data_IF_267475985204
#
_entry.id   IF_267475985204
#
_cell.length_a   1.000
_cell.length_b   1.000
_cell.length_c   1.000
_cell.angle_alpha   90.00
_cell.angle_beta   90.00
_cell.angle_gamma   90.00
#
_symmetry.space_group_name_H-M   'P 1'
#
loop_
_entity.id
_entity.type
_entity.pdbx_description
1 polymer ?
#
# COMPACT_ATOMS: atom_id res chain seq x y z
N UNK A 1 14.85 16.15 -0.25
CA UNK A 1 15.37 17.47 -0.56
C UNK A 1 14.28 17.57 -0.89
N UNK A 2 13.36 18.91 -0.80
CA UNK A 2 12.61 19.51 -1.31
C UNK A 2 12.97 20.05 -2.19
N UNK A 3 11.26 19.73 -3.32
CA UNK A 3 11.32 20.37 -4.88
C UNK A 3 11.55 21.33 -5.27
N UNK A 4 12.78 21.87 -6.57
CA UNK A 4 13.06 23.10 -6.96
C UNK A 4 11.98 23.31 -8.10
N UNK A 5 11.38 24.17 -8.17
CA UNK A 5 10.17 25.06 -8.80
C UNK A 5 11.58 25.36 -10.11
N UNK A 6 11.03 24.64 -11.35
CA UNK A 6 12.01 25.53 -12.75
C UNK A 6 10.86 25.45 -14.09
N UNK A 7 10.87 26.02 -14.40
CA UNK A 7 9.88 26.25 -15.48
C UNK A 7 8.37 25.66 -15.26
N UNK A 8 7.75 25.82 -14.20
CA UNK A 8 6.74 24.83 -13.91
C UNK A 8 6.99 23.48 -13.37
N UNK A 9 8.40 23.19 -13.78
CA UNK A 9 8.39 21.64 -13.07
C UNK A 9 9.27 21.86 -12.59
N UNK A 10 8.33 20.06 -11.32
CA UNK A 10 8.89 20.36 -10.51
C UNK A 10 10.45 19.12 -10.43
N UNK A 11 11.95 19.72 -10.10
CA UNK A 11 12.54 19.24 -10.02
C UNK A 11 13.01 18.20 -8.67
N UNK A 12 13.42 17.59 -9.01
CA UNK A 12 13.86 16.44 -8.22
C UNK A 12 15.37 15.64 -8.10
N UNK A 13 16.11 15.24 -6.29
CA UNK A 13 17.24 14.31 -7.08
C UNK A 13 16.95 13.23 -5.96
N UNK A 14 17.53 12.08 -6.77
CA UNK A 14 18.00 10.83 -6.13
C UNK A 14 16.79 10.18 -6.45
N UNK A 15 16.74 8.55 -6.63
CA UNK A 15 15.75 7.61 -6.82
C UNK A 15 14.35 7.68 -5.34
N UNK A 16 14.87 7.88 -4.34
CA UNK A 16 13.72 8.28 -3.06
C UNK A 16 12.29 8.50 -3.50
N UNK A 17 11.65 7.62 -3.33
CA UNK A 17 10.14 8.09 -3.28
C UNK A 17 9.89 8.19 -4.87
N UNK A 18 10.34 7.41 -6.06
CA UNK A 18 10.24 7.83 -7.04
C UNK A 18 8.71 7.61 -7.45
N UNK A 19 7.51 6.82 -6.81
CA UNK A 19 6.73 6.26 -6.93
C UNK A 19 5.84 7.11 -6.68
N UNK A 20 5.95 7.86 -5.94
CA UNK A 20 4.99 8.95 -5.01
C UNK A 20 5.22 10.10 -5.87
N UNK A 21 6.32 10.20 -6.11
CA UNK A 21 6.79 11.63 -6.87
C UNK A 21 5.66 11.47 -8.60
N UNK A 22 5.82 9.91 -9.37
CA UNK A 22 4.88 10.06 -10.23
C UNK A 22 3.69 10.16 -10.07
N UNK A 23 3.20 9.31 -8.65
CA UNK A 23 1.58 9.02 -8.44
C UNK A 23 1.44 10.28 -8.83
N UNK A 24 1.83 11.49 -7.96
CA UNK A 24 1.59 13.20 -7.58
C UNK A 24 1.17 14.19 -8.66
N UNK A 25 2.59 13.60 -9.58
CA UNK A 25 2.66 14.27 -10.62
C UNK A 25 1.44 14.09 -12.08
N UNK A 26 1.16 12.69 -11.74
CA UNK A 26 0.17 12.16 -12.49
C UNK A 26 -1.12 12.81 -12.33
N UNK A 27 -1.60 12.81 -10.65
CA UNK A 27 -2.99 13.31 -10.20
C UNK A 27 -3.07 14.94 -10.09
N UNK A 28 -2.13 15.73 -9.98
CA UNK A 28 -2.00 17.11 -10.01
C UNK A 28 -1.51 17.70 -11.48
N UNK A 29 -1.50 16.84 -12.30
CA UNK A 29 -1.40 17.07 -13.63
C UNK A 29 0.01 18.02 -14.39
N UNK A 30 1.01 17.94 -13.10
CA UNK A 30 2.45 18.78 -13.28
C UNK A 30 3.81 17.95 -13.67
N UNK A 31 4.29 18.56 -14.31
CA UNK A 31 5.35 17.83 -15.04
C UNK A 31 6.34 17.83 -13.67
N UNK A 32 7.27 16.85 -13.55
CA UNK A 32 8.47 16.22 -12.78
C UNK A 32 9.87 15.90 -13.84
N UNK A 33 10.50 16.62 -13.15
CA UNK A 33 12.18 16.18 -13.88
C UNK A 33 12.71 15.62 -12.63
N UNK A 34 13.52 14.23 -12.42
CA UNK A 34 14.24 13.48 -11.21
C UNK A 34 15.97 13.35 -11.91
N UNK A 35 16.85 14.11 -11.24
CA UNK A 35 18.18 14.22 -11.41
C UNK A 35 18.74 13.64 -10.89
N UNK A 36 20.41 12.82 -10.92
CA UNK A 36 20.73 12.14 -10.24
C UNK A 36 20.36 11.07 -9.87
N UNK A 37 19.60 10.15 -10.52
CA UNK A 37 19.49 8.84 -9.53
C UNK A 37 20.79 7.98 -9.86
N UNK A 38 20.70 7.89 -8.37
CA UNK A 38 22.56 6.60 -8.17
C UNK A 38 23.21 6.65 -8.95
N UNK A 39 23.74 7.98 -9.13
CA UNK A 39 24.82 8.75 -10.19
C UNK A 39 26.06 8.54 -9.29
N UNK A 40 26.20 7.77 -8.33
CA UNK A 40 27.29 7.41 -7.29
C UNK A 40 27.35 6.24 -7.14
N UNK A 41 26.30 5.39 -7.55
CA UNK A 41 26.47 4.02 -7.42
C UNK A 41 26.96 3.36 -8.80
N UNK A 42 27.60 1.94 -9.07
CA UNK A 42 28.38 1.38 -9.45
C UNK A 42 27.29 0.93 -10.81
N UNK A 43 26.12 0.47 -10.90
CA UNK A 43 24.93 0.81 -11.50
C UNK A 43 24.26 1.99 -11.75
N UNK A 44 24.66 3.27 -12.32
CA UNK A 44 24.25 4.39 -12.28
C UNK A 44 22.84 4.22 -13.53
N UNK A 45 21.97 4.96 -12.82
CA UNK A 45 20.28 5.39 -13.19
C UNK A 45 19.51 4.05 -12.88
N UNK A 46 18.28 4.57 -13.59
CA UNK A 46 16.82 3.66 -13.48
C UNK A 46 17.24 2.13 -13.00
N UNK A 47 16.50 1.50 -12.26
CA UNK A 47 16.14 0.21 -11.91
C UNK A 47 15.36 -0.42 -12.95
N UNK A 48 14.78 -1.78 -13.08
CA UNK A 48 13.76 -2.27 -14.09
C UNK A 48 13.04 -2.31 -13.87
N UNK A 49 12.65 -2.62 -12.38
CA UNK A 49 11.22 -2.11 -11.73
C UNK A 49 10.48 -0.60 -12.16
N UNK A 50 11.55 0.27 -11.94
CA UNK A 50 10.89 1.90 -12.24
C UNK A 50 10.85 2.15 -13.56
N UNK A 51 11.42 1.46 -14.62
CA UNK A 51 11.34 1.61 -15.72
C UNK A 51 9.86 1.05 -16.34
N UNK A 52 9.57 -0.42 -15.43
CA UNK A 52 8.56 -1.16 -15.70
C UNK A 52 7.31 -0.75 -14.79
N UNK A 53 7.26 0.32 -13.87
CA UNK A 53 6.18 0.98 -13.46
C UNK A 53 6.27 2.57 -14.06
N UNK A 54 6.76 3.27 -14.65
CA UNK A 54 6.85 4.37 -15.84
C UNK A 54 5.46 3.71 -16.97
N UNK A 55 6.06 1.98 -17.40
CA UNK A 55 5.39 1.74 -18.47
C UNK A 55 3.97 1.24 -18.08
N UNK A 56 3.71 0.91 -17.25
CA UNK A 56 2.54 0.90 -16.59
C UNK A 56 1.44 2.27 -16.38
N UNK A 57 2.25 3.28 -15.99
CA UNK A 57 1.87 4.81 -15.66
C UNK A 57 1.14 5.16 -16.92
N UNK A 58 2.50 4.89 -18.21
CA UNK A 58 2.13 5.30 -19.51
C UNK A 58 0.77 4.40 -20.15
N UNK A 59 0.44 3.06 -19.80
CA UNK A 59 -0.81 2.33 -20.59
C UNK A 59 -1.94 2.46 -19.47
N UNK A 60 -2.04 3.25 -18.34
CA UNK A 60 -3.43 3.50 -17.79
C UNK A 60 -3.62 5.37 -18.36
N UNK A 61 -2.51 6.14 -18.82
CA UNK A 61 -2.82 7.59 -19.26
C UNK A 61 -2.49 7.68 -20.41
N UNK A 62 -2.86 8.65 -21.06
CA UNK A 62 -3.38 9.05 -22.56
C UNK A 62 -2.23 10.13 -22.75
N UNK A 63 -1.62 10.71 -23.63
CA UNK A 63 -0.55 11.31 -24.00
C UNK A 63 0.14 11.71 -22.42
N UNK A 64 1.43 10.89 -21.76
CA UNK A 64 2.16 10.86 -21.35
C UNK A 64 3.40 11.04 -21.74
N UNK A 65 4.23 11.63 -21.81
CA UNK A 65 5.77 12.04 -22.25
C UNK A 65 6.74 11.91 -21.34
N UNK A 66 7.26 11.08 -21.85
CA UNK A 66 8.79 10.27 -20.60
C UNK A 66 9.95 10.76 -21.60
N UNK A 67 10.44 11.50 -21.11
CA UNK A 67 12.14 11.70 -21.47
C UNK A 67 13.49 10.98 -20.65
N UNK A 68 14.23 9.81 -21.05
CA UNK A 68 15.32 9.66 -20.12
C UNK A 68 16.46 9.93 -20.83
N UNK A 69 17.42 10.22 -20.05
CA UNK A 69 18.77 10.60 -20.03
C UNK A 69 19.53 9.10 -21.07
N UNK A 70 20.43 9.15 -21.56
CA UNK A 70 20.92 7.71 -22.01
C UNK A 70 21.49 7.24 -20.99
N UNK A 71 22.14 7.32 -20.10
CA UNK A 71 22.82 6.97 -19.21
C UNK A 71 21.50 6.62 -17.51
N UNK A 72 20.46 7.44 -18.35
CA UNK A 72 19.18 6.43 -17.67
C UNK A 72 19.05 7.45 -15.83
N UNK A 73 20.12 8.21 -15.52
CA UNK A 73 20.31 9.33 -14.46
C UNK A 73 19.29 10.47 -14.07
N UNK A 74 18.53 10.57 -15.24
CA UNK A 74 17.43 11.66 -15.40
C UNK A 74 16.38 11.52 -16.22
N UNK A 75 15.04 11.44 -15.53
CA UNK A 75 14.03 11.51 -15.86
C UNK A 75 12.91 12.71 -16.11
N UNK A 76 12.65 12.75 -17.32
CA UNK A 76 11.39 13.81 -17.18
C UNK A 76 10.44 12.99 -17.75
N UNK A 77 9.22 13.73 -16.66
CA UNK A 77 8.03 12.86 -16.38
C UNK A 77 7.07 14.16 -16.59
N UNK A 78 6.14 14.06 -17.95
CA UNK A 78 5.06 14.98 -18.44
C UNK A 78 3.84 13.98 -17.98
N UNK A 79 2.85 14.24 -16.80
CA UNK A 79 1.61 13.37 -17.02
C UNK A 79 0.68 13.60 -18.21
N UNK A 80 0.17 12.82 -18.73
CA UNK A 80 -1.09 12.60 -19.25
C UNK A 80 -2.21 12.87 -18.77
N UNK A 81 -3.55 12.46 -19.59
CA UNK A 81 -4.87 12.33 -18.85
C UNK A 81 -5.10 10.82 -18.59
N UNK A 82 -5.90 10.70 -17.16
CA UNK A 82 -6.20 9.35 -16.38
C UNK A 82 -7.07 8.73 -17.40
N UNK A 83 -6.91 7.83 -18.10
CA UNK A 83 -7.90 7.02 -18.77
C UNK A 83 -8.65 5.99 -18.26
N UNK A 84 -7.83 4.72 -17.74
CA UNK A 84 -7.98 3.42 -16.98
C UNK A 84 -8.59 2.61 -18.17
N UNK A 85 -9.86 1.90 -17.43
CA UNK A 85 -9.95 0.56 -19.06
C UNK A 85 -9.16 -0.64 -18.53
N UNK A 86 -9.18 -1.31 -19.88
CA UNK A 86 -8.63 -2.84 -19.33
C UNK A 86 -7.01 -2.59 -19.52
N UNK A 87 -6.37 -3.28 -18.27
CA UNK A 87 -4.44 -3.00 -18.54
C UNK A 87 -4.16 -4.05 -18.21
N UNK A 88 -3.27 -5.02 -19.15
CA UNK A 88 -3.00 -6.35 -18.61
C UNK A 88 -0.89 -6.18 -18.40
N UNK A 89 -0.31 -5.97 -17.24
CA UNK A 89 0.97 -5.95 -17.10
C UNK A 89 1.65 -6.54 -16.49
N UNK A 90 2.83 -6.84 -16.69
CA UNK A 90 3.60 -8.16 -16.25
C UNK A 90 5.12 -7.50 -15.35
N UNK A 91 4.87 -7.28 -14.08
CA UNK A 91 5.39 -6.54 -12.91
C UNK A 91 6.80 -7.15 -13.22
N UNK A 92 8.03 -6.31 -12.53
CA UNK A 92 9.32 -6.73 -12.81
C UNK A 92 9.39 -7.53 -11.21
N UNK A 93 10.18 -8.69 -11.28
CA UNK A 93 9.94 -9.78 -10.47
C UNK A 93 10.88 -9.34 -8.83
N UNK A 94 11.73 -8.60 -9.23
CA UNK A 94 12.49 -7.84 -7.92
C UNK A 94 12.15 -6.69 -7.14
N UNK A 95 10.39 -6.56 -7.53
CA UNK A 95 9.59 -6.28 -6.75
C UNK A 95 8.27 -6.76 -6.59
N UNK A 96 7.60 -6.59 -5.66
CA UNK A 96 5.77 -7.08 -5.71
C UNK A 96 5.15 -7.10 -6.72
N UNK A 97 4.28 -7.83 -6.95
CA UNK A 97 2.56 -6.81 -7.62
C UNK A 97 2.41 -5.69 -6.44
N UNK A 98 2.08 -5.44 -5.18
CA UNK A 98 1.92 -4.49 -4.46
C UNK A 98 2.75 -3.08 -4.88
N UNK A 99 3.77 -3.16 -5.29
CA UNK A 99 4.70 -2.04 -5.17
C UNK A 99 4.09 -1.58 -7.13
N UNK A 100 3.09 -1.93 -7.71
CA UNK A 100 2.35 -1.36 -8.77
C UNK A 100 1.25 -1.15 -8.61
N UNK A 101 0.39 -2.29 -7.73
CA UNK A 101 -0.96 -2.02 -7.45
C UNK A 101 -1.30 -0.71 -6.44
N UNK A 102 -0.30 -0.67 -5.51
CA UNK A 102 -0.88 0.68 -4.59
C UNK A 102 -0.71 2.00 -5.10
N UNK A 103 -0.24 2.10 -6.53
CA UNK A 103 -0.31 3.07 -7.71
C UNK A 103 -1.52 3.18 -8.17
N UNK A 104 -2.05 1.93 -8.42
CA UNK A 104 -3.36 1.93 -9.14
C UNK A 104 -4.59 2.22 -8.74
N UNK A 105 -4.36 1.65 -7.57
CA UNK A 105 -5.14 1.50 -6.35
C UNK A 105 -5.51 3.17 -5.69
N UNK A 106 -4.03 4.16 -5.96
CA UNK A 106 -4.38 5.29 -5.86
C UNK A 106 -4.81 6.35 -6.70
N UNK A 107 -4.64 5.78 -8.44
CA UNK A 107 -5.49 6.35 -9.56
C UNK A 107 -6.14 5.64 -9.45
N UNK A 108 -7.50 4.83 -9.23
CA UNK A 108 -7.84 4.00 -9.54
C UNK A 108 -9.22 4.65 -9.72
N UNK A 109 -9.92 5.33 -8.53
CA UNK A 109 -11.62 6.43 -8.51
C UNK A 109 -10.83 7.47 -9.69
N UNK A 110 -9.98 7.62 -10.10
CA UNK A 110 -10.15 8.79 -10.94
C UNK A 110 -9.92 8.85 -12.38
N UNK A 111 -9.93 7.39 -13.11
CA UNK A 111 -9.47 7.60 -14.34
C UNK A 111 -11.19 7.86 -15.07
N UNK A 112 -11.28 8.05 -16.44
CA UNK A 112 -11.98 8.23 -16.68
C UNK A 112 -13.15 7.10 -17.18
N UNK A 113 -12.75 5.67 -17.32
CA UNK A 113 -13.51 4.21 -17.40
C UNK A 113 -13.02 3.88 -16.56
N UNK A 114 -13.39 2.18 -16.20
CA UNK A 114 -13.64 1.58 -14.72
C UNK A 114 -12.14 1.16 -15.22
N UNK A 115 -11.33 1.00 -14.21
CA UNK A 115 -9.60 0.33 -14.16
C UNK A 115 -10.43 -1.15 -14.22
N UNK A 116 -9.63 -1.54 -14.97
CA UNK A 116 -9.54 -3.69 -15.04
C UNK A 116 -8.15 -4.20 -15.42
N UNK A 117 -7.36 -4.26 -14.37
CA UNK A 117 -6.10 -4.44 -14.27
C UNK A 117 -6.40 -5.91 -14.04
N UNK A 118 -5.04 -6.71 -14.92
CA UNK A 118 -4.29 -7.96 -14.56
C UNK A 118 -2.86 -7.37 -14.66
N UNK A 119 -2.56 -8.07 -13.29
CA UNK A 119 -0.96 -7.59 -13.10
C UNK A 119 -0.65 -9.53 -12.68
N UNK A 120 0.63 -9.55 -13.65
CA UNK A 120 1.54 -10.57 -13.39
C UNK A 120 2.44 -10.82 -12.96
N UNK A 121 3.47 -11.38 -11.43
CA UNK A 121 4.38 -11.24 -11.03
C UNK A 121 4.39 -12.31 -10.02
N UNK A 122 5.41 -11.02 -8.63
CA UNK A 122 5.34 -12.10 -7.51
C UNK A 122 4.59 -11.50 -6.46
N UNK A 123 3.44 -12.60 -5.56
CA UNK A 123 2.39 -11.81 -4.76
C UNK A 123 2.97 -11.28 -3.66
N UNK A 124 3.82 -12.04 -2.76
CA UNK A 124 4.83 -11.20 -1.66
C UNK A 124 6.65 -11.20 -2.07
N UNK A 125 6.40 -10.18 -1.57
CA UNK A 125 7.93 -9.81 -1.54
C UNK A 125 8.35 -9.03 0.09
N UNK A 126 9.39 -9.10 0.18
CA UNK A 126 9.99 -8.10 1.55
C UNK A 126 9.80 -6.78 2.11
N UNK A 127 9.70 -6.69 0.89
CA UNK A 127 9.84 -4.97 0.53
C UNK A 127 8.79 -4.22 0.28
N UNK A 128 7.54 -4.90 -0.22
CA UNK A 128 6.54 -3.97 -0.58
C UNK A 128 5.50 -4.68 -0.19
N UNK A 129 4.21 -4.23 0.49
CA UNK A 129 3.11 -4.54 0.67
C UNK A 129 2.72 -6.14 -0.35
N UNK A 130 2.40 -7.23 0.39
CA UNK A 130 1.61 -8.22 -0.18
C UNK A 130 0.39 -8.06 -0.89
N UNK A 131 -0.41 -8.22 -1.54
CA UNK A 131 -1.89 -8.08 -2.12
C UNK A 131 -2.87 -8.55 -1.05
N UNK A 132 -2.66 -9.58 -0.19
CA UNK A 132 -3.15 -9.93 0.93
C UNK A 132 -3.66 -8.64 1.84
N UNK A 133 -2.34 -8.15 1.84
CA UNK A 133 -2.63 -6.57 3.20
C UNK A 133 -3.39 -5.69 2.11
N UNK A 134 -2.72 -5.44 1.06
CA UNK A 134 -3.94 -4.76 0.41
C UNK A 134 -5.47 -4.68 0.21
N UNK A 135 -5.93 -5.95 -0.07
CA UNK A 135 -6.82 -6.66 0.16
C UNK A 135 -7.71 -5.85 1.39
N UNK A 136 -6.63 -6.71 2.75
CA UNK A 136 -7.62 -6.61 3.59
C UNK A 136 -7.55 -5.03 4.76
N UNK A 137 -6.76 -4.66 4.00
CA UNK A 137 -6.73 -3.40 4.99
C UNK A 137 -6.70 -2.07 3.90
N UNK A 138 -6.32 -2.41 2.67
CA UNK A 138 -6.13 -1.12 1.69
C UNK A 138 -7.53 -0.79 1.19
N UNK A 139 -8.57 -1.82 0.57
CA UNK A 139 -9.43 -1.39 -0.13
C UNK A 139 -10.78 -0.96 1.14
N UNK A 140 -10.68 -1.44 1.95
CA UNK A 140 -11.65 -1.04 3.41
C UNK A 140 -11.78 0.19 3.22
N UNK A 141 -10.20 1.08 3.53
CA UNK A 141 -10.21 2.76 3.60
C UNK A 141 -10.65 3.42 2.49
N UNK A 142 -10.61 3.00 0.97
CA UNK A 142 -10.95 3.04 -0.30
C UNK A 142 -12.34 3.25 -0.15
N UNK A 143 -13.14 2.10 0.46
CA UNK A 143 -14.67 2.02 0.55
C UNK A 143 -14.85 2.67 1.46
N UNK A 144 -14.63 3.58 2.74
CA UNK A 144 -14.79 4.80 3.38
C UNK A 144 -14.96 6.02 2.29
N UNK A 145 -14.68 5.97 1.81
CA UNK A 145 -14.38 7.50 0.99
C UNK A 145 -15.30 7.24 -0.71
N UNK A 146 -15.72 6.08 -0.72
CA UNK A 146 -16.41 5.96 -1.82
C UNK A 146 -17.84 5.33 -1.85
N UNK A 147 -18.12 5.26 -0.27
CA UNK A 147 -19.30 4.20 0.41
C UNK A 147 -20.36 3.11 0.01
N UNK A 148 -19.63 3.10 -1.58
CA UNK A 148 -20.66 1.93 -3.06
C UNK A 148 -19.44 0.98 -3.30
N UNK A 149 -19.39 0.05 -3.07
CA UNK A 149 -18.67 -1.31 -3.35
C UNK A 149 -18.78 -1.87 -4.81
N UNK A 150 -19.90 -1.13 -5.27
CA UNK A 150 -20.21 -1.71 -6.48
C UNK A 150 -19.21 -1.48 -7.86
N UNK A 151 -18.09 -3.07 -7.82
CA UNK A 151 -17.13 -3.22 -9.00
C UNK A 151 -15.79 -2.56 -7.79
N UNK A 152 -15.67 -2.46 -6.98
CA UNK A 152 -14.44 -2.51 -6.45
C UNK A 152 -13.66 -3.61 -5.86
N UNK A 153 -13.11 -4.48 -6.64
CA UNK A 153 -12.49 -5.98 -6.52
C UNK A 153 -11.17 -6.24 -6.20
N UNK A 154 -10.44 -6.72 -5.54
CA UNK A 154 -9.00 -7.55 -5.98
C UNK A 154 -9.03 -8.94 -5.39
N UNK A 155 -8.97 -10.03 -6.55
CA UNK A 155 -8.83 -10.98 -7.00
C UNK A 155 -7.63 -11.86 -7.31
N UNK A 156 -6.94 -12.63 -6.50
CA UNK A 156 -5.58 -12.97 -6.40
C UNK A 156 -6.27 -14.40 -7.25
N UNK A 157 -5.77 -14.73 -8.89
CA UNK A 157 -6.00 -15.87 -9.50
C UNK A 157 -5.34 -16.55 -9.23
N UNK A 158 -4.05 -16.34 -9.52
CA UNK A 158 -2.59 -17.53 -8.95
C UNK A 158 -1.95 -16.69 -8.01
N UNK A 159 -1.33 -17.53 -7.02
CA UNK A 159 0.07 -16.86 -6.41
C UNK A 159 1.23 -17.28 -7.19
N UNK A 160 2.77 -16.58 -6.87
CA UNK A 160 3.78 -16.66 -7.21
C UNK A 160 4.91 -16.08 -5.93
N UNK A 161 5.63 -16.80 -5.91
CA UNK A 161 6.95 -16.84 -5.15
C UNK A 161 7.83 -16.18 -5.36
N UNK A 162 8.93 -15.46 -4.58
CA UNK A 162 10.00 -15.02 -5.74
C UNK A 162 10.92 -16.59 -5.87
N UNK A 163 11.52 -16.49 -6.43
CA UNK A 163 12.24 -14.99 -7.39
C UNK A 163 11.56 -15.30 -8.52
N UNK A 164 11.17 -16.47 -9.28
CA UNK A 164 10.75 -16.33 -10.69
C UNK A 164 9.09 -15.90 -10.77
N UNK A 165 8.29 -15.59 -9.61
CA UNK A 165 6.57 -15.11 -9.55
C UNK A 165 6.03 -15.99 -9.97
N UNK A 166 5.28 -15.53 -11.24
CA UNK A 166 4.41 -16.43 -11.89
C UNK A 166 2.89 -16.13 -11.05
N UNK A 167 2.40 -15.09 -9.98
CA UNK A 167 1.28 -14.99 -9.60
C UNK A 167 0.63 -13.82 -10.85
N UNK A 168 -0.79 -13.92 -10.16
CA UNK A 168 -1.78 -13.43 -11.42
C UNK A 168 -2.39 -12.70 -10.47
N UNK A 169 -3.40 -11.33 -10.15
CA UNK A 169 -3.90 -10.65 -10.14
C UNK A 169 -4.58 -9.82 -10.81
N UNK A 170 -6.56 -9.79 -10.35
CA UNK A 170 -6.97 -8.76 -11.05
C UNK A 170 -7.43 -7.97 -9.63
N UNK A 171 -7.69 -7.11 -10.24
CA UNK A 171 -7.86 -5.51 -9.65
C UNK A 171 -8.94 -4.55 -10.45
N UNK A 172 -10.38 -4.52 -9.57
CA UNK A 172 -11.03 -3.60 -10.58
C UNK A 172 -11.51 -2.50 -9.53
N UNK A 173 -11.67 -1.52 -10.64
CA UNK A 173 -11.98 0.07 -9.44
C UNK A 173 -12.79 0.84 -10.01
N UNK A 174 -13.66 1.47 -9.73
CA UNK A 174 -14.63 2.18 -10.25
C UNK A 174 -14.55 3.17 -10.26
N UNK A 175 -15.00 4.13 -11.38
CA UNK A 175 -14.86 5.70 -10.93
C UNK A 175 -15.45 6.57 -10.40
N UNK A 176 -15.17 7.13 -9.81
CA UNK A 176 -15.97 8.24 -8.50
C UNK A 176 -15.59 9.47 -9.39
N UNK A 177 -16.55 10.52 -9.21
CA UNK A 177 -16.14 12.02 -9.56
C UNK A 177 -15.81 12.79 -8.67
N UNK A 178 -15.96 12.22 -7.23
CA UNK A 178 -15.96 13.21 -6.10
C UNK A 178 -15.40 11.72 -4.77
N UNK A 179 -14.14 12.08 -4.35
CA UNK A 179 -14.14 11.52 -2.80
C UNK A 179 -14.61 12.14 -1.62
N UNK A 180 -15.56 11.35 -0.84
CA UNK A 180 -16.27 11.93 0.12
C UNK A 180 -15.50 12.29 1.43
N UNK A 181 -15.23 13.74 2.49
CA UNK A 181 -14.83 13.89 3.29
C UNK A 181 -14.96 12.46 3.98
N UNK A 182 -14.25 12.95 5.27
CA UNK A 182 -13.77 11.12 5.83
C UNK A 182 -13.39 11.95 7.76
N UNK A 183 -14.70 11.16 8.32
CA UNK A 183 -14.89 11.77 9.78
C UNK A 183 -14.08 10.24 10.49
N UNK A 184 -13.28 9.90 10.95
CA UNK A 184 -12.75 8.70 11.80
C UNK A 184 -11.96 8.79 12.67
N UNK A 185 -12.54 9.16 14.05
CA UNK A 185 -11.59 9.47 15.19
C UNK A 185 -12.01 8.06 16.10
N UNK A 186 -12.41 7.04 15.75
CA UNK A 186 -12.26 5.86 16.40
C UNK A 186 -12.28 4.40 15.59
N UNK A 187 -11.80 3.88 16.29
CA UNK A 187 -10.92 2.66 15.55
C UNK A 187 -11.55 1.34 16.48
N UNK A 188 -11.60 1.33 17.43
CA UNK A 188 -12.44 0.03 18.39
C UNK A 188 -11.80 -0.52 18.80
N UNK A 189 -12.58 -2.05 19.26
CA UNK A 189 -11.40 -2.96 19.75
C UNK A 189 -11.40 -3.65 19.21
N UNK A 190 -10.79 -4.30 19.07
CA UNK A 190 -10.07 -5.63 17.93
C UNK A 190 -10.92 -7.05 18.63
N UNK A 191 -11.97 -7.08 17.33
CA UNK A 191 -13.28 -8.40 17.72
C UNK A 191 -13.02 -9.25 17.79
N UNK A 192 -11.92 -9.69 16.96
CA UNK A 192 -11.63 -10.85 15.64
C UNK A 192 -10.51 -11.13 15.09
N UNK A 193 -9.39 -12.22 14.53
CA UNK A 193 -8.39 -12.14 14.00
C UNK A 193 -8.75 -13.03 12.75
N UNK A 194 -8.71 -12.50 11.66
CA UNK A 194 -8.80 -13.54 10.63
C UNK A 194 -7.14 -13.41 9.56
N UNK A 195 -7.19 -14.38 9.02
CA UNK A 195 -5.85 -14.72 7.65
C UNK A 195 -5.85 -15.43 7.15
N UNK A 196 -4.78 -15.81 6.27
CA UNK A 196 -4.44 -16.52 5.04
C UNK A 196 -3.23 -16.82 5.00
N UNK A 197 -3.11 -18.20 4.95
CA UNK A 197 -1.54 -18.79 5.44
C UNK A 197 -1.03 -19.68 3.32
N UNK A 198 -0.61 -19.04 2.70
CA UNK A 198 -0.52 -19.64 1.67
C UNK A 198 0.42 -20.50 1.18
N UNK A 199 0.72 -21.58 0.72
CA UNK A 199 1.93 -22.26 0.53
C UNK A 199 2.05 -23.05 -1.09
N UNK A 200 2.94 -22.97 -1.83
CA UNK A 200 2.93 -22.68 -3.08
C UNK A 200 3.97 -23.96 -3.47
N UNK A 201 4.12 -25.17 -4.41
CA UNK A 201 5.10 -25.62 -4.57
C UNK A 201 5.70 -26.38 -3.05
N UNK A 202 5.03 -26.64 -2.09
CA UNK A 202 5.74 -27.14 -0.64
C UNK A 202 4.60 -28.08 -0.27
N UNK A 203 5.00 -29.10 0.79
CA UNK A 203 3.76 -29.76 1.36
C UNK A 203 2.81 -28.94 2.20
N UNK A 204 1.57 -28.94 2.05
CA UNK A 204 0.57 -28.67 2.93
C UNK A 204 0.98 -28.49 4.71
N UNK A 205 2.14 -29.84 5.15
CA UNK A 205 2.20 -29.18 6.34
C UNK A 205 2.89 -28.05 6.58
N UNK A 206 3.56 -27.68 5.48
CA UNK A 206 4.39 -26.00 6.41
C UNK A 206 3.11 -25.09 6.67
N UNK A 207 1.92 -25.26 5.81
CA UNK A 207 0.96 -24.32 6.39
C UNK A 207 0.38 -24.55 7.77
N UNK A 208 0.22 -25.57 7.48
CA UNK A 208 -0.71 -25.76 8.73
C UNK A 208 0.52 -25.79 9.76
N UNK A 209 2.12 -26.27 9.63
CA UNK A 209 2.90 -25.44 11.08
C UNK A 209 2.87 -24.01 11.39
N UNK A 210 2.80 -23.28 10.17
CA UNK A 210 2.78 -21.91 10.53
C UNK A 210 1.38 -21.44 11.33
N UNK A 211 0.07 -21.98 10.73
CA UNK A 211 -1.23 -21.87 11.29
C UNK A 211 -1.62 -22.16 12.54
N UNK A 212 -1.19 -23.00 13.29
CA UNK A 212 -0.59 -24.02 14.88
C UNK A 212 0.13 -22.72 15.72
N UNK A 213 1.60 -22.21 15.12
CA UNK A 213 2.26 -21.44 15.58
C UNK A 213 1.80 -19.87 15.96
N UNK A 214 1.10 -19.55 14.57
CA UNK A 214 0.36 -18.15 14.93
C UNK A 214 -1.00 -18.21 15.70
N UNK A 215 -1.55 -19.20 15.72
CA UNK A 215 -2.76 -19.43 16.55
C UNK A 215 -2.17 -19.68 18.11
N UNK A 216 -0.79 -19.94 18.38
CA UNK A 216 -0.74 -20.47 19.49
C UNK A 216 -0.19 -19.10 20.29
N UNK A 217 0.08 -17.97 19.82
CA UNK A 217 0.04 -16.76 19.96
C UNK A 217 -1.28 -16.03 20.00
N UNK A 218 -1.93 -16.04 19.29
CA UNK A 218 -3.00 -14.95 18.84
C UNK A 218 -4.11 -15.80 19.95
N UNK A 219 -4.23 -17.20 20.34
CA UNK A 219 -5.51 -17.80 21.30
C UNK A 219 -5.19 -16.43 22.71
N UNK A 220 -3.98 -16.40 23.00
CA UNK A 220 -3.51 -15.41 24.33
C UNK A 220 -4.49 -14.79 24.54
N UNK A 221 -4.62 -14.10 23.37
CA UNK A 221 -5.32 -12.57 23.62
C UNK A 221 -6.94 -12.63 23.42
N UNK A 222 -7.04 -12.95 22.38
CA UNK A 222 -8.71 -14.05 22.07
C UNK A 222 -9.30 -14.62 21.23
N UNK A 223 -10.30 -15.29 22.08
CA UNK A 223 -10.76 -16.51 21.01
C UNK A 223 -11.05 -16.88 19.90
N UNK A 224 -11.55 -15.70 19.24
CA UNK A 224 -12.05 -15.88 17.81
C UNK A 224 -10.87 -15.43 16.66
N UNK A 225 -9.87 -16.80 16.66
CA UNK A 225 -8.73 -16.65 15.55
C UNK A 225 -9.30 -17.63 14.26
N UNK A 226 -9.20 -17.14 13.44
CA UNK A 226 -9.34 -17.76 12.76
C UNK A 226 -8.52 -18.02 11.01
N UNK A 227 -7.51 -19.32 10.80
CA UNK A 227 -6.70 -18.67 9.86
C UNK A 227 -7.03 -20.12 8.83
N UNK A 228 -7.12 -19.02 7.12
CA UNK A 228 -7.51 -20.36 6.38
C UNK A 228 -5.78 -20.67 5.70
N UNK A 229 -5.95 -21.74 4.90
CA UNK A 229 -5.07 -22.38 4.19
C UNK A 229 -5.32 -22.26 3.13
N UNK A 230 -4.33 -21.68 2.13
CA UNK A 230 -4.75 -21.67 1.23
C UNK A 230 -3.35 -22.31 0.08
N UNK A 231 -3.19 -23.53 0.07
CA UNK A 231 -2.81 -24.44 -0.53
C UNK A 231 -3.03 -24.36 -2.31
N UNK A 232 -2.26 -23.85 -2.85
CA UNK A 232 -1.98 -24.00 -3.97
C UNK A 232 -1.02 -24.78 -5.34
N UNK A 233 -1.87 -26.09 -6.08
CA UNK A 233 -0.84 -26.81 -6.50
C UNK A 233 -1.01 -26.28 -8.15
N UNK A 234 0.05 -27.15 -9.16
CA UNK A 234 -0.09 -26.91 -10.63
C UNK A 234 0.20 -25.44 -10.78
N UNK A 235 -0.19 -25.55 -12.16
CA UNK A 235 -0.65 -23.91 -12.77
C UNK A 235 -0.99 -22.45 -11.78
N UNK A 236 -1.65 -23.12 -10.62
CA UNK A 236 -1.75 -22.17 -9.67
C UNK A 236 -1.21 -21.77 -8.50
N UNK A 237 -0.18 -22.39 -8.51
CA UNK A 237 0.90 -22.25 -7.56
C UNK A 237 2.27 -21.59 -8.31
N UNK A 238 2.15 -21.21 -9.46
CA UNK A 238 3.57 -19.64 -9.99
C UNK A 238 4.83 -20.59 -10.32
N UNK A 239 5.50 -19.95 -10.26
CA UNK A 239 6.91 -21.19 -11.16
C UNK A 239 7.90 -21.42 -9.88
N UNK A 240 7.78 -20.61 -8.37
CA UNK A 240 8.59 -20.52 -7.58
C UNK A 240 8.10 -21.69 -6.60
N UNK A 241 8.86 -22.42 -5.24
CA UNK A 241 8.36 -22.45 -4.36
C UNK A 241 8.04 -21.59 -2.96
N UNK A 242 7.65 -21.57 -1.74
CA UNK A 242 7.30 -20.53 -1.27
C UNK A 242 6.02 -20.55 -0.40
N UNK A 243 6.54 -20.22 0.72
CA UNK A 243 5.01 -20.10 1.21
C UNK A 243 5.36 -18.89 2.92
N UNK A 244 3.95 -18.23 3.10
CA UNK A 244 3.78 -17.39 3.96
C UNK A 244 2.10 -17.12 4.61
N UNK A 245 2.35 -15.99 5.37
CA UNK A 245 1.35 -16.04 6.03
C UNK A 245 0.52 -14.06 6.42
N UNK A 246 -0.49 -13.88 6.24
CA UNK A 246 -1.26 -12.72 6.55
C UNK A 246 -2.32 -12.64 7.42
N UNK A 247 -1.82 -11.73 8.70
CA UNK A 247 -2.79 -12.24 9.39
C UNK A 247 -3.58 -10.39 9.39
N UNK A 248 -4.87 -10.23 9.93
CA UNK A 248 -5.74 -9.64 9.64
C UNK A 248 -6.57 -9.81 11.35
N UNK A 249 -6.02 -8.25 11.88
CA UNK A 249 -6.91 -7.48 13.22
C UNK A 249 -8.07 -7.15 12.63
N UNK A 250 -9.57 -7.67 12.94
CA UNK A 250 -10.75 -6.25 12.35
C UNK A 250 -11.23 -6.62 13.98
N UNK A 251 -11.64 -4.70 14.33
CA UNK A 251 -12.18 -4.35 15.03
C UNK A 251 -13.84 -3.75 15.29
N UNK A 252 -14.34 -3.79 15.71
CA UNK A 252 -15.95 -3.10 15.97
C UNK A 252 -15.84 -1.75 14.93
N UNK A 253 -15.07 -1.34 14.62
CA UNK A 253 -15.47 0.10 14.10
C UNK A 253 -14.88 -0.48 12.37
N UNK A 254 -14.90 -1.54 11.53
CA UNK A 254 -14.34 -1.73 10.72
C UNK A 254 -12.98 -1.31 10.59
N UNK A 255 -11.99 -1.15 11.10
CA UNK A 255 -10.71 -0.25 11.05
C UNK A 255 -10.05 -2.38 10.79
N UNK A 256 -8.93 -2.46 9.73
CA UNK A 256 -8.40 -3.57 9.77
C UNK A 256 -6.36 -3.07 10.12
N UNK A 257 -6.50 -4.03 11.41
CA UNK A 257 -4.27 -4.08 11.01
C UNK A 257 -3.81 -5.07 10.56
N UNK A 258 -2.67 -5.14 9.60
CA UNK A 258 -2.48 -6.27 9.09
C UNK A 258 -0.92 -6.55 8.80
N UNK A 259 -0.41 -7.46 9.20
CA UNK A 259 1.07 -8.33 9.32
C UNK A 259 0.93 -9.41 8.77
N UNK A 260 2.28 -9.30 7.87
CA UNK A 260 2.55 -10.45 7.07
C UNK A 260 4.37 -10.86 7.15
N UNK A 261 4.14 -11.70 6.86
CA UNK A 261 6.27 -12.46 6.98
C UNK A 261 5.78 -13.51 5.46
N UNK A 262 6.94 -13.80 4.96
CA UNK A 262 7.19 -14.83 4.17
C UNK A 262 8.16 -15.71 4.48
N UNK A 263 8.46 -16.94 3.90
CA UNK A 263 9.97 -17.65 3.41
C UNK A 263 11.03 -17.14 3.31
N UNK A 264 11.87 -17.53 3.45
CA UNK A 264 13.44 -17.40 2.11
C UNK A 264 13.22 -17.71 1.30
N UNK A 265 13.78 -16.75 0.13
CA UNK A 265 13.82 -17.38 -1.33
C UNK A 265 14.60 -18.61 -1.28
N UNK A 266 14.35 -19.71 -2.55
CA UNK A 266 14.66 -20.69 -2.98
C UNK A 266 16.50 -20.34 -3.10
N UNK A 267 17.63 -20.41 -2.78
CA UNK A 267 18.67 -20.30 -2.73
C UNK A 267 19.64 -19.39 -2.07
N UNK A 268 18.99 -18.89 -1.74
CA UNK A 268 19.67 -17.40 -0.43
C UNK A 268 20.61 -18.24 1.03
N UNK A 269 20.75 -19.74 1.24
CA UNK A 269 21.30 -20.35 2.49
C UNK A 269 20.30 -20.13 3.13
N UNK A 270 19.65 -19.38 3.31
CA UNK A 270 18.56 -19.55 4.91
C UNK A 270 17.41 -20.11 5.11
N UNK A 271 17.55 -21.33 5.83
CA UNK A 271 15.92 -21.73 5.95
C UNK A 271 15.40 -21.25 6.99
N UNK A 272 14.30 -20.70 6.11
CA UNK A 272 12.88 -20.13 7.31
C UNK A 272 11.97 -21.73 8.00
N UNK A 273 11.96 -21.26 8.98
CA UNK A 273 11.44 -22.43 10.01
C UNK A 273 9.71 -22.01 9.90
N UNK A 274 8.64 -23.11 9.56
CA UNK A 274 7.39 -22.43 9.84
C UNK A 274 6.85 -21.87 10.48
N UNK A 275 7.12 -22.45 12.45
CA UNK A 275 6.83 -21.48 13.64
C UNK A 275 7.16 -20.69 13.62
N UNK A 276 8.23 -20.42 13.11
CA UNK A 276 9.27 -18.98 13.46
C UNK A 276 8.50 -18.04 12.79
N UNK A 277 7.81 -17.83 11.08
CA UNK A 277 7.23 -17.23 10.57
C UNK A 277 5.94 -17.13 11.23
N UNK A 278 5.51 -17.93 11.74
CA UNK A 278 3.98 -18.43 12.22
C UNK A 278 4.24 -16.83 13.38
N UNK A 279 4.97 -16.87 14.23
CA UNK A 279 5.17 -16.25 15.79
C UNK A 279 5.71 -14.98 15.36
N UNK A 280 6.33 -14.90 14.44
CA UNK A 280 7.09 -13.44 13.99
C UNK A 280 5.62 -12.63 13.11
N UNK A 281 4.79 -13.32 12.56
CA UNK A 281 3.48 -12.30 11.74
C UNK A 281 2.71 -12.03 12.82
N UNK A 282 2.75 -13.00 14.17
CA UNK A 282 1.85 -12.49 14.82
C UNK A 282 2.31 -11.58 16.27
N UNK A 283 3.54 -11.35 15.99
CA UNK A 283 4.20 -10.41 17.10
C UNK A 283 4.10 -9.04 16.01
N UNK A 284 4.40 -9.19 14.90
CA UNK A 284 3.90 -8.09 14.32
C UNK A 284 3.00 -7.32 13.89
N UNK A 285 1.82 -8.03 14.24
CA UNK A 285 0.64 -7.99 14.42
C UNK A 285 -0.03 -7.39 15.77
N UNK A 286 0.87 -7.59 16.75
CA UNK A 286 0.08 -7.47 18.17
C UNK A 286 0.95 -5.77 18.12
N UNK A 287 2.37 -5.59 17.41
CA UNK A 287 2.88 -4.19 17.29
C UNK A 287 2.34 -3.21 16.71
N UNK A 288 1.34 -3.50 15.48
CA UNK A 288 0.50 -2.75 14.64
C UNK A 288 -0.71 -2.32 15.24
N UNK A 289 -1.38 -3.52 16.13
CA UNK A 289 -2.32 -3.38 16.89
C UNK A 289 -1.95 -2.33 18.33
N UNK A 290 -0.80 -2.60 18.95
CA UNK A 290 -0.38 -1.81 20.13
C UNK A 290 -0.34 0.24 19.46
N UNK A 291 0.63 0.01 17.94
CA UNK A 291 0.49 1.30 17.53
C UNK A 291 -0.82 1.86 17.38
N UNK A 292 -1.77 1.22 16.88
CA UNK A 292 -3.36 1.81 17.35
C UNK A 292 -4.13 2.73 15.99
N UNK A 293 -4.66 3.60 15.64
CA UNK A 293 -5.30 4.46 15.10
C UNK A 293 -6.19 3.66 13.92
N UNK A 294 -7.28 4.57 13.75
CA UNK A 294 -8.39 4.02 12.49
C UNK A 294 -7.49 3.36 11.02
N UNK A 295 -6.51 3.40 10.82
CA UNK A 295 -5.68 3.04 9.60
C UNK A 295 -4.21 2.58 10.00
N UNK A 296 -4.10 1.38 9.24
CA UNK A 296 -2.92 0.44 8.96
C UNK A 296 -1.44 1.55 9.03
N UNK A 297 -0.33 1.52 9.42
CA UNK A 297 0.66 2.22 9.26
C UNK A 297 1.11 1.98 7.90
N UNK A 298 0.98 0.81 6.84
CA UNK A 298 1.90 1.06 5.82
C UNK A 298 0.60 1.20 4.64
N UNK A 299 -0.72 2.22 4.95
CA UNK A 299 -1.89 2.75 4.53
C UNK A 299 -1.78 4.08 4.97
N UNK A 300 -1.38 4.43 5.74
CA UNK A 300 -1.88 6.10 6.62
C UNK A 300 -0.91 7.23 5.32
N UNK A 301 -0.44 6.72 4.02
CA UNK A 301 -0.13 7.58 2.86
C UNK A 301 -1.30 7.50 1.83
N UNK A 302 -2.30 6.60 1.66
CA UNK A 302 -3.40 6.15 0.95
C UNK A 302 -4.09 7.02 0.98
N UNK A 303 -4.33 7.05 2.66
CA UNK A 303 -5.48 8.26 3.29
C UNK A 303 -5.47 9.28 3.23
N UNK A 304 -4.28 9.69 3.50
CA UNK A 304 -3.60 11.15 3.44
C UNK A 304 -3.56 11.49 1.75
N UNK A 305 -3.99 10.58 0.92
CA UNK A 305 -3.72 10.93 -0.28
C UNK A 305 -5.73 11.28 -0.50
N UNK A 306 -5.88 10.56 -0.12
CA UNK A 306 -7.73 10.62 -0.61
C UNK A 306 -8.61 11.76 0.54
N UNK A 307 -7.78 11.98 1.53
CA UNK A 307 -8.55 13.59 2.18
C UNK A 307 -8.41 14.78 1.21
N UNK A 308 -6.55 14.65 0.96
CA UNK A 308 -6.31 15.57 0.26
C UNK A 308 -6.99 15.84 -0.90
N UNK A 309 -7.48 15.23 -1.56
CA UNK A 309 -8.05 14.86 -3.12
C UNK A 309 -9.98 14.69 -3.13
N UNK A 310 -10.17 14.60 -1.77
CA UNK A 310 -11.55 14.75 -1.07
C UNK A 310 -12.20 16.34 -1.59
N UNK A 311 -13.35 16.11 -1.40
CA UNK A 311 -14.44 17.68 -2.01
C UNK A 311 -14.14 18.62 -0.71
N UNK A 312 -13.51 20.14 -1.15
CA UNK A 312 -13.66 20.68 -0.42
C UNK A 312 -14.25 20.90 1.19
N UNK A 313 -14.03 20.26 2.00
CA UNK A 313 -14.56 19.84 3.25
C UNK A 313 -13.31 19.57 4.28
N UNK A 314 -13.78 19.30 5.48
CA UNK A 314 -12.55 19.21 6.57
C UNK A 314 -12.75 17.34 6.41
N UNK A 315 -11.87 16.61 6.41
CA UNK A 315 -11.94 15.03 6.65
C UNK A 315 -10.63 15.19 8.06
N UNK A 316 -11.32 14.59 8.61
CA UNK A 316 -10.52 14.17 10.00
C UNK A 316 -9.96 12.70 10.21
N UNK A 317 -9.27 12.27 11.00
CA UNK A 317 -9.09 10.72 10.94
C UNK A 317 -7.82 11.10 12.05
N UNK A 318 -7.86 9.93 13.09
CA UNK A 318 -6.92 9.53 14.17
C UNK A 318 -5.93 8.34 13.52
N UNK A 319 -4.77 8.91 13.23
CA UNK A 319 -3.69 7.08 13.06
C UNK A 319 -2.89 6.84 14.57
N UNK A 320 -2.10 6.26 14.11
CA UNK A 320 -0.94 5.73 14.98
C UNK A 320 0.34 6.51 14.43
N UNK A 321 1.67 6.37 15.07
CA UNK A 321 2.78 6.93 14.93
C UNK A 321 3.14 7.46 12.90
N UNK A 322 3.17 8.57 12.45
CA UNK A 322 3.35 8.18 11.38
C UNK A 322 4.71 7.45 10.76
N UNK A 323 4.75 7.05 9.62
CA UNK A 323 5.63 6.41 9.34
C UNK A 323 6.70 7.05 8.35
N UNK A 324 8.28 6.98 8.16
CA UNK A 324 8.75 8.31 7.35
C UNK A 324 8.47 8.39 6.33
N UNK A 325 7.50 7.20 5.61
CA UNK A 325 7.04 7.41 4.25
C UNK A 325 5.66 8.26 4.34
N UNK A 326 5.30 8.10 5.39
CA UNK A 326 3.75 8.86 4.82
C UNK A 326 4.32 10.59 5.40
N UNK A 327 5.11 10.96 6.17
CA UNK A 327 5.88 11.67 6.58
C UNK A 327 6.27 13.01 5.21
N UNK A 328 6.90 11.57 4.55
CA UNK A 328 7.88 12.38 3.43
C UNK A 328 6.69 12.49 2.54
N UNK A 329 5.32 11.66 2.36
CA UNK A 329 4.40 11.78 1.42
C UNK A 329 3.55 12.95 1.71
N UNK A 330 3.59 13.46 3.00
CA UNK A 330 2.57 14.67 3.19
C UNK A 330 3.08 15.62 2.99
N UNK A 331 5.05 15.72 2.77
CA UNK A 331 5.74 16.90 2.37
C UNK A 331 5.65 17.35 0.62
N UNK A 332 5.40 16.01 -0.18
CA UNK A 332 5.24 15.89 -1.21
C UNK A 332 3.33 16.35 -1.65
N UNK A 333 2.93 15.79 -0.95
CA UNK A 333 1.56 16.62 -1.16
C UNK A 333 1.73 18.17 -1.07
N UNK A 334 1.91 18.50 0.22
CA UNK A 334 2.56 19.83 -0.07
C UNK A 334 2.94 20.79 -1.12
N UNK A 335 3.74 19.93 -1.62
CA UNK A 335 4.86 20.62 -2.94
C UNK A 335 4.11 20.20 -4.54
N UNK A 336 3.02 19.21 -4.40
CA UNK A 336 2.26 19.31 -5.51
C UNK A 336 0.90 20.19 -5.33
N UNK A 337 0.05 20.00 -4.14
CA UNK A 337 -1.38 20.48 -4.20
C UNK A 337 -1.47 21.48 -3.47
N UNK A 338 -0.12 21.94 -2.77
CA UNK A 338 -0.13 22.67 -1.40
C UNK A 338 -1.13 22.93 -0.70
N UNK A 339 -1.37 21.41 -0.30
CA UNK A 339 -2.54 20.97 1.06
C UNK A 339 -1.63 20.74 2.31
N UNK A 340 -2.11 21.37 3.48
CA UNK A 340 -1.33 21.30 4.29
C UNK A 340 -2.31 20.20 5.35
N UNK A 341 -1.72 19.49 6.28
CA UNK A 341 -2.37 18.81 7.14
C UNK A 341 -2.17 19.18 9.04
N UNK A 342 -3.11 19.26 9.45
CA UNK A 342 -3.21 19.57 10.88
C UNK A 342 -2.77 18.66 11.70
N UNK A 343 -1.77 18.42 11.96
CA UNK A 343 -1.37 17.14 12.80
C UNK A 343 -1.49 17.64 14.64
N UNK A 344 -2.48 17.06 15.18
CA UNK A 344 -1.76 17.51 16.74
C UNK A 344 -1.92 15.90 17.02
N UNK A 345 -1.27 16.07 18.50
CA UNK A 345 -0.73 14.85 19.11
C UNK A 345 -2.25 14.70 20.55
N UNK A 346 -2.74 13.92 19.85
CA UNK A 346 -4.14 13.41 21.30
C UNK A 346 -3.24 12.57 22.48
N UNK A 347 -2.82 13.24 23.62
CA UNK A 347 -2.56 13.01 24.50
C UNK A 347 -3.35 12.09 25.13
N UNK A 348 -3.33 10.64 25.65
CA UNK A 348 -4.66 10.26 26.28
C UNK A 348 -4.43 10.68 27.87
N UNK A 349 -6.14 10.83 27.94
CA UNK A 349 -6.29 11.06 29.60
C UNK A 349 -5.95 10.46 30.42
N UNK A 350 -5.46 9.36 30.19
CA UNK A 350 -4.45 8.13 30.91
C UNK A 350 -3.30 8.52 30.99
N UNK A 351 -2.44 9.10 30.28
CA UNK A 351 -1.34 10.16 30.74
C UNK A 351 -1.40 10.30 32.14
N UNK A 352 -2.34 11.30 32.58
CA UNK A 352 -2.80 12.61 33.84
C UNK A 352 -2.83 11.73 35.37
N UNK A 353 -3.44 10.48 34.81
CA UNK A 353 -3.92 9.90 36.52
C UNK A 353 -3.18 8.63 36.91
N UNK A 354 -1.73 7.91 36.13
CA UNK A 354 -1.19 7.00 36.78
C UNK A 354 0.07 6.82 36.95
N UNK A 355 0.62 7.18 38.52
CA UNK A 355 1.76 7.51 39.37
C UNK A 355 2.10 5.93 39.32
N UNK A 356 1.75 4.76 38.60
CA UNK A 356 2.24 3.56 38.53
C UNK A 356 3.02 3.03 36.79
N UNK A 357 4.21 2.72 37.71
CA UNK A 357 5.67 2.49 37.15
C UNK A 357 5.44 1.41 35.76
N UNK A 358 4.16 0.40 35.32
CA UNK A 358 3.97 -0.52 34.87
C UNK A 358 2.77 -0.32 33.91
N UNK A 359 2.19 0.59 33.58
CA UNK A 359 1.36 0.42 32.23
C UNK A 359 2.25 1.20 31.17
N UNK A 360 1.73 0.16 30.38
CA UNK A 360 2.30 0.19 29.07
C UNK A 360 1.73 1.38 28.21
N UNK A 361 2.74 2.43 28.00
CA UNK A 361 2.41 3.70 27.75
C UNK A 361 2.07 3.76 26.04
N UNK A 362 0.63 4.26 26.09
CA UNK A 362 -0.04 4.15 24.41
C UNK A 362 0.89 4.59 23.52
N UNK A 363 0.93 4.06 22.64
CA UNK A 363 1.56 4.64 21.14
C UNK A 363 1.13 6.41 21.24
N UNK A 364 1.57 7.12 20.90
CA UNK A 364 1.63 8.37 20.62
C UNK A 364 0.33 8.36 19.52
N UNK A 365 -0.76 8.89 19.51
CA UNK A 365 -1.94 8.55 18.58
C UNK A 365 -1.28 10.17 17.89
N UNK A 366 -1.98 10.57 16.50
CA UNK A 366 -1.76 11.44 16.03
C UNK A 366 -2.89 11.79 15.17
N UNK A 367 -3.81 12.80 15.25
CA UNK A 367 -4.89 13.65 14.81
C UNK A 367 -5.02 14.32 13.51
N UNK A 368 -4.74 13.97 12.04
CA UNK A 368 -5.07 14.20 10.99
C UNK A 368 -6.25 14.82 10.78
N UNK A 369 -6.25 16.35 10.00
CA UNK A 369 -6.85 17.57 9.77
C UNK A 369 -6.36 17.91 8.31
N UNK A 370 -7.19 17.46 7.68
CA UNK A 370 -6.77 18.83 6.19
C UNK A 370 -8.46 18.88 5.55
N UNK A 371 -8.31 20.06 4.82
CA UNK A 371 -9.36 20.07 3.85
C UNK A 371 -8.65 19.73 2.07
N UNK A 372 -9.83 18.79 1.76
CA UNK A 372 -9.51 18.69 0.58
C UNK A 372 -9.43 20.13 -0.41
N UNK A 373 -9.11 19.57 -1.86
CA UNK A 373 -8.45 20.73 -2.33
C UNK A 373 -10.21 20.84 -3.69
N UNK A 374 -11.08 19.86 -3.33
CA UNK A 374 -12.12 20.25 -4.46
C UNK A 374 -11.97 19.66 -5.57
N UNK A 375 -11.04 18.25 -5.56
CA UNK A 375 -10.66 17.40 -7.17
C UNK A 375 -11.60 17.20 -7.86
N UNK A 376 -11.61 17.27 -8.77
CA UNK A 376 -12.82 16.91 -9.52
C UNK A 376 -12.17 16.01 -10.61
N UNK A 377 -12.61 14.66 -10.90
CA UNK A 377 -12.28 13.82 -11.83
C UNK A 377 -12.58 14.63 -13.37
N UNK A 378 -11.59 15.09 -13.84
CA UNK A 378 -11.53 15.87 -14.84
C UNK A 378 -12.34 15.34 -16.22
N UNK A 379 -11.69 13.96 -16.26
CA UNK A 379 -11.91 12.29 -17.76
C UNK A 379 -13.61 12.31 -17.13
N UNK A 380 -14.07 12.43 -16.31
CA UNK A 380 -15.33 12.09 -16.51
C UNK A 380 -16.58 13.28 -16.67
N UNK A 381 -16.88 12.98 -17.80
CA UNK A 381 -18.26 13.73 -18.33
C UNK A 381 -19.28 13.83 -17.53
N UNK A 382 -19.48 15.19 -17.05
CA UNK A 382 -20.88 15.34 -16.71
C UNK A 382 -22.31 14.93 -17.78
N UNK A 383 -22.89 13.97 -17.04
CA UNK A 383 -24.06 13.76 -18.09
C UNK A 383 -25.37 14.43 -17.06
#
# INVERSE_FOLDING_TARGET
>A
MPAVVENDVLVYKGSNFFRQRLLLATLSGRAVKIDEIRSTHDDPGLREYEVNLIRLLDKVTNGTRVELSETGTSVYFQPGILIGGHVTHSCCPQRGIGYYLEVLLALGPFCKEPLNAVLQGVTHSDLDVSVDKIKAAALPILLKFILVDDGLELKVVRRGAPPLGGGEVVFKCPVRRHLRPLQWTKWGLVKRIRGVVYALRVSPTMANRVVDSAKGVMLKFLPDVYINTDQCRGSNAGKSPGYGVSLVAETNEKTFYCAEAKSSEPGSGETSLPEDIGRECAQRLLDEVYRGGAVDSSFQWLLALWMALGQKDVSECLVGPLSDYTITFLQHLKEFFGVMFKLEVQRSDADEESDDEEEVTAANKIKMTCVGIGYVNISKRTL
#
